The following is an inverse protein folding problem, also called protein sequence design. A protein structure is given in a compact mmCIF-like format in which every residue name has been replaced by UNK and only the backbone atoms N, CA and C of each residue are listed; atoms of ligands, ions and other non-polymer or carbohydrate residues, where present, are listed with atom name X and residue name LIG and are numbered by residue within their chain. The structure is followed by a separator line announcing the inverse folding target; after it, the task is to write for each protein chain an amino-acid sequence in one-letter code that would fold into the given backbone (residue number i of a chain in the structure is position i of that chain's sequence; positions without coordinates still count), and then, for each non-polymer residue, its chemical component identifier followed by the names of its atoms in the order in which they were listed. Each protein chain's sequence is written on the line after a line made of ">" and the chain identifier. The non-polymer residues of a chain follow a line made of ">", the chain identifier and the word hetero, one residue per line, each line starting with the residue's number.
data_IF_494084710641
#
_entry.id   IF_494084710641
#
_cell.length_a   1.000
_cell.length_b   1.000
_cell.length_c   1.000
_cell.angle_alpha   90.00
_cell.angle_beta   90.00
_cell.angle_gamma   90.00
#
_symmetry.space_group_name_H-M   'P 1'
#
loop_
_entity.id
_entity.type
_entity.pdbx_description
1 polymer ?
#
# COMPACT_ATOMS: atom_id res chain seq x y z
N UNK A 1 37.56 12.39 4.38
CA UNK A 1 36.32 12.84 4.43
C UNK A 1 35.95 12.96 2.86
N UNK A 2 35.12 11.79 2.76
CA UNK A 2 34.31 11.86 1.46
C UNK A 2 32.72 11.74 2.59
N UNK A 3 31.62 12.63 2.59
CA UNK A 3 31.10 12.67 3.93
C UNK A 3 29.46 12.65 3.05
N UNK A 4 28.97 12.31 1.46
CA UNK A 4 28.14 12.50 0.79
C UNK A 4 28.97 10.61 -0.05
N UNK A 5 28.08 9.54 0.94
CA UNK A 5 28.46 8.35 0.35
C UNK A 5 27.52 8.17 -1.29
N UNK A 6 27.79 7.63 -1.81
CA UNK A 6 27.06 7.21 -3.27
C UNK A 6 25.49 7.12 -2.87
N UNK A 7 25.22 6.54 -1.92
CA UNK A 7 23.41 6.45 -2.00
C UNK A 7 22.82 8.03 -1.74
N UNK A 8 23.67 8.92 -1.06
CA UNK A 8 23.02 9.97 -0.85
C UNK A 8 22.80 10.89 -2.36
N UNK A 9 24.16 10.73 -2.92
CA UNK A 9 24.12 11.60 -4.48
C UNK A 9 22.96 11.33 -4.67
N UNK A 10 22.59 9.43 -5.14
CA UNK A 10 21.45 8.91 -5.78
C UNK A 10 20.13 9.50 -5.23
N UNK A 11 20.18 9.68 -4.01
CA UNK A 11 18.98 9.88 -3.84
C UNK A 11 18.50 11.58 -3.83
N UNK A 12 19.67 12.80 -4.25
CA UNK A 12 19.36 13.68 -4.37
C UNK A 12 19.43 13.52 -5.98
N UNK A 13 20.04 12.70 -6.45
CA UNK A 13 19.43 13.02 -8.07
C UNK A 13 18.37 12.47 -8.66
N UNK A 14 18.01 11.41 -7.33
CA UNK A 14 16.54 10.51 -7.17
C UNK A 14 15.17 12.23 -7.31
N UNK A 15 15.63 13.03 -6.45
CA UNK A 15 14.78 14.12 -5.74
C UNK A 15 14.73 14.83 -6.97
N UNK A 16 15.87 15.52 -7.45
CA UNK A 16 16.35 16.56 -8.63
C UNK A 16 15.32 15.83 -9.71
N UNK A 17 15.30 14.78 -10.11
CA UNK A 17 14.65 13.96 -11.19
C UNK A 17 12.70 14.40 -10.72
N UNK A 18 12.43 13.64 -10.05
CA UNK A 18 11.21 14.03 -9.33
C UNK A 18 10.67 15.24 -10.04
N UNK A 19 11.78 16.46 -9.03
CA UNK A 19 11.13 17.75 -8.82
C UNK A 19 11.14 18.67 -10.48
N UNK A 20 11.94 18.07 -11.36
CA UNK A 20 11.64 18.23 -12.86
C UNK A 20 11.20 17.89 -13.78
N UNK A 21 10.79 16.03 -13.43
CA UNK A 21 9.60 15.07 -14.19
C UNK A 21 8.32 15.42 -13.72
N UNK A 22 8.19 15.57 -12.96
CA UNK A 22 6.71 15.66 -12.14
C UNK A 22 5.65 16.19 -12.94
N UNK A 23 6.29 17.25 -13.72
CA UNK A 23 4.72 18.31 -14.38
C UNK A 23 5.10 17.47 -16.23
N UNK A 24 6.04 16.68 -16.42
CA UNK A 24 6.35 16.47 -17.66
C UNK A 24 6.50 14.58 -18.31
N UNK A 25 6.98 13.78 -17.11
CA UNK A 25 6.53 12.59 -17.14
C UNK A 25 5.84 12.30 -15.73
N UNK A 26 4.72 11.49 -15.63
CA UNK A 26 4.18 11.27 -14.67
C UNK A 26 3.63 9.45 -15.19
N UNK A 27 3.90 8.45 -14.10
CA UNK A 27 3.69 7.39 -14.53
C UNK A 27 2.26 7.24 -14.40
N UNK A 28 2.10 7.40 -13.07
CA UNK A 28 0.28 7.87 -12.95
C UNK A 28 -0.80 7.99 -13.74
N UNK A 29 -0.34 9.11 -14.79
CA UNK A 29 -0.94 10.29 -16.02
C UNK A 29 -0.72 8.31 -17.06
N UNK A 30 0.43 8.10 -17.21
CA UNK A 30 0.54 6.79 -18.53
C UNK A 30 -0.54 5.74 -17.97
N UNK A 31 -0.32 5.14 -16.45
CA UNK A 31 -1.34 4.19 -16.39
C UNK A 31 -2.73 4.37 -16.12
N UNK A 32 -3.04 5.69 -16.14
CA UNK A 32 -4.90 5.94 -16.40
C UNK A 32 -4.83 6.48 -17.92
N UNK A 33 -3.84 6.86 -18.59
CA UNK A 33 -4.25 7.70 -19.79
C UNK A 33 -3.88 6.73 -20.98
N UNK A 34 -3.38 5.88 -20.85
CA UNK A 34 -2.75 4.75 -21.95
C UNK A 34 -3.71 3.93 -23.06
N UNK A 35 -5.27 4.87 -23.00
CA UNK A 35 -6.11 4.45 -24.27
C UNK A 35 -6.95 3.25 -23.68
N UNK A 36 -6.71 3.00 -22.03
CA UNK A 36 -7.37 1.23 -21.97
C UNK A 36 -8.38 1.67 -20.98
N UNK A 37 -8.64 3.04 -20.53
CA UNK A 37 -10.22 3.54 -19.57
C UNK A 37 -11.41 3.95 -21.08
N UNK A 38 -12.08 3.78 -20.86
CA UNK A 38 -13.31 4.23 -21.74
C UNK A 38 -14.31 5.32 -20.71
N UNK A 39 -14.83 6.38 -20.89
CA UNK A 39 -15.94 7.05 -20.50
C UNK A 39 -16.80 7.18 -21.44
N UNK A 40 -17.79 6.79 -20.62
CA UNK A 40 -19.21 6.91 -21.78
C UNK A 40 -19.36 8.33 -21.47
N UNK A 41 -19.77 9.09 -22.66
CA UNK A 41 -20.37 10.23 -22.83
C UNK A 41 -21.60 10.36 -22.14
N UNK A 42 -22.20 11.86 -21.30
CA UNK A 42 -23.29 11.95 -21.46
C UNK A 42 -24.33 11.57 -22.41
N UNK A 43 -25.20 11.05 -22.55
CA UNK A 43 -26.15 11.80 -23.77
C UNK A 43 -26.77 13.02 -23.78
N UNK A 44 -26.99 13.36 -24.93
CA UNK A 44 -27.35 14.99 -24.99
C UNK A 44 -28.89 14.51 -24.85
N UNK A 45 -28.86 15.86 -24.69
CA UNK A 45 -30.63 15.79 -24.29
C UNK A 45 -31.45 15.71 -25.87
N UNK A 46 -30.75 16.03 -26.90
CA UNK A 46 -31.09 15.78 -28.22
C UNK A 46 -31.02 14.32 -28.66
N UNK A 47 -30.09 13.20 -28.13
CA UNK A 47 -30.27 12.26 -28.39
C UNK A 47 -31.13 11.82 -27.71
N UNK A 48 -31.30 11.96 -26.52
CA UNK A 48 -32.54 11.29 -25.15
C UNK A 48 -34.02 12.14 -25.73
N UNK A 49 -34.18 13.01 -26.45
CA UNK A 49 -35.21 13.25 -27.17
C UNK A 49 -35.57 12.28 -28.26
N UNK A 50 -34.72 12.31 -29.35
CA UNK A 50 -34.85 11.50 -30.78
C UNK A 50 -35.26 10.41 -30.24
N UNK A 51 -34.67 9.47 -29.16
CA UNK A 51 -34.77 8.37 -29.08
C UNK A 51 -35.88 8.15 -27.85
N UNK A 52 -36.39 9.05 -27.59
CA UNK A 52 -37.80 9.13 -26.65
C UNK A 52 -38.87 9.38 -27.21
N UNK A 53 -38.77 9.57 -28.98
CA UNK A 53 -39.43 9.95 -29.41
C UNK A 53 -40.36 11.59 -29.48
N UNK A 54 -39.50 12.40 -28.71
CA UNK A 54 -40.09 13.68 -28.17
C UNK A 54 -39.93 14.56 -28.91
N UNK A 55 -40.47 15.95 -29.72
CA UNK A 55 -39.47 16.18 -30.98
C UNK A 55 -38.65 17.88 -29.57
N UNK A 56 -37.65 18.07 -29.07
CA UNK A 56 -37.15 19.04 -29.20
C UNK A 56 -37.77 20.52 -28.78
N UNK A 57 -37.88 21.16 -28.03
CA UNK A 57 -39.01 22.23 -27.39
C UNK A 57 -37.92 23.06 -28.08
N UNK A 58 -38.25 24.20 -29.60
CA UNK A 58 -37.80 24.66 -30.01
C UNK A 58 -37.68 26.14 -29.09
N UNK A 59 -36.78 26.73 -29.05
CA UNK A 59 -36.43 28.28 -28.35
C UNK A 59 -37.31 29.39 -28.79
N UNK A 60 -38.77 29.15 -28.76
CA UNK A 60 -39.71 30.28 -29.18
C UNK A 60 -39.45 31.74 -28.50
N UNK A 61 -38.96 32.22 -29.14
CA UNK A 61 -38.59 34.37 -28.26
C UNK A 61 -39.30 34.45 -27.64
N UNK A 62 -41.10 33.64 -27.62
CA UNK A 62 -42.11 34.68 -26.80
C UNK A 62 -42.45 34.10 -25.44
N UNK A 63 -41.56 32.76 -25.07
CA UNK A 63 -42.42 32.82 -23.56
C UNK A 63 -41.63 32.94 -22.30
N UNK A 64 -40.77 34.49 -22.41
CA UNK A 64 -39.86 34.72 -21.23
C UNK A 64 -40.58 35.28 -19.99
N UNK A 65 -41.77 34.86 -19.67
CA UNK A 65 -42.68 35.19 -18.60
C UNK A 65 -43.47 34.14 -18.06
N UNK A 66 -42.71 32.80 -18.30
CA UNK A 66 -43.69 31.80 -17.17
C UNK A 66 -42.16 31.34 -16.39
N UNK A 67 -42.50 32.00 -15.25
CA UNK A 67 -41.86 31.00 -14.41
C UNK A 67 -42.70 29.89 -13.61
N UNK A 68 -41.84 28.41 -14.20
CA UNK A 68 -42.70 27.71 -13.55
C UNK A 68 -41.87 26.36 -13.42
N UNK A 69 -40.96 25.58 -12.87
CA UNK A 69 -41.08 24.77 -12.49
C UNK A 69 -40.65 23.91 -14.04
N UNK A 70 -39.54 23.87 -14.51
CA UNK A 70 -38.68 22.78 -15.56
C UNK A 70 -38.94 21.33 -15.14
N UNK A 71 -40.13 20.96 -14.99
CA UNK A 71 -40.09 19.52 -14.93
C UNK A 71 -39.38 18.95 -16.05
N UNK A 72 -37.95 17.90 -15.00
CA UNK A 72 -37.14 17.23 -16.05
C UNK A 72 -38.21 16.02 -16.79
N UNK A 73 -37.10 16.56 -18.22
CA UNK A 73 -37.39 15.30 -19.38
C UNK A 73 -38.18 13.61 -18.32
N UNK A 74 -38.89 13.49 -18.43
CA UNK A 74 -39.09 11.71 -18.08
C UNK A 74 -38.87 11.22 -19.26
N UNK A 75 -37.72 10.55 -19.06
CA UNK A 75 -37.37 10.16 -20.41
C UNK A 75 -37.94 8.42 -19.60
N UNK A 76 -38.50 7.65 -20.88
CA UNK A 76 -39.14 6.56 -20.31
C UNK A 76 -37.66 5.19 -19.87
N UNK A 77 -37.77 4.30 -19.00
CA UNK A 77 -36.31 3.51 -18.40
C UNK A 77 -36.00 1.89 -19.68
N UNK A 78 -36.73 1.99 -20.37
CA UNK A 78 -36.65 1.57 -21.90
C UNK A 78 -35.93 1.46 -23.07
N UNK A 79 -35.49 2.65 -22.97
CA UNK A 79 -34.74 3.08 -24.10
C UNK A 79 -33.04 2.56 -24.66
N UNK A 80 -33.10 1.47 -25.47
CA UNK A 80 -31.56 0.91 -25.63
C UNK A 80 -30.60 2.42 -25.84
N UNK A 81 -30.00 2.83 -25.36
CA UNK A 81 -29.13 3.74 -25.49
C UNK A 81 -27.57 3.55 -25.65
N UNK A 82 -27.15 3.35 -26.66
CA UNK A 82 -26.11 3.28 -27.23
C UNK A 82 -25.20 4.78 -27.42
N UNK A 83 -24.19 4.46 -25.41
CA UNK A 83 -23.60 5.46 -25.04
C UNK A 83 -22.01 5.39 -26.13
N UNK A 84 -21.75 6.75 -26.15
CA UNK A 84 -20.40 6.69 -26.86
C UNK A 84 -19.44 6.37 -25.75
N UNK A 85 -18.58 5.55 -26.34
CA UNK A 85 -17.37 5.48 -25.44
C UNK A 85 -16.06 6.47 -26.20
N UNK A 86 -15.37 6.95 -25.39
CA UNK A 86 -14.58 7.85 -25.59
C UNK A 86 -13.10 7.64 -24.48
N UNK A 87 -11.87 7.44 -25.02
CA UNK A 87 -10.69 7.33 -24.61
C UNK A 87 -10.46 8.23 -23.19
N UNK A 88 -10.10 8.43 -22.17
CA UNK A 88 -10.31 9.11 -20.88
C UNK A 88 -8.87 10.09 -20.82
N UNK A 89 -8.89 11.35 -21.45
CA UNK A 89 -8.31 11.98 -21.68
C UNK A 89 -7.18 12.42 -20.55
N UNK A 90 -6.16 13.10 -20.48
CA UNK A 90 -5.38 13.94 -19.07
C UNK A 90 -6.14 15.03 -18.27
N UNK A 91 -7.05 15.87 -19.01
CA UNK A 91 -7.69 17.40 -18.70
C UNK A 91 -9.19 16.59 -18.08
N UNK A 92 -9.24 15.07 -18.54
CA UNK A 92 -10.39 14.47 -18.15
C UNK A 92 -10.69 13.78 -16.66
N UNK A 93 -9.27 12.79 -16.32
CA UNK A 93 -8.64 12.83 -15.35
C UNK A 93 -8.43 13.75 -13.99
N UNK A 94 -7.96 15.44 -14.69
CA UNK A 94 -7.55 16.24 -13.70
C UNK A 94 -9.04 17.13 -13.19
N UNK A 95 -10.05 16.17 -13.18
CA UNK A 95 -11.35 16.91 -12.95
C UNK A 95 -11.49 15.86 -11.64
N UNK A 96 -10.91 14.68 -11.78
CA UNK A 96 -10.90 13.95 -10.58
C UNK A 96 -10.39 14.93 -8.99
N UNK A 97 -11.00 14.52 -8.00
CA UNK A 97 -11.11 15.61 -6.69
C UNK A 97 -9.59 14.86 -6.21
N UNK A 98 -9.63 13.93 -6.50
CA UNK A 98 -7.99 12.78 -5.74
C UNK A 98 -7.25 12.57 -6.86
N UNK A 99 -6.81 12.78 -8.00
CA UNK A 99 -6.30 13.05 -9.52
C UNK A 99 -4.75 12.89 -8.94
N UNK A 100 -4.79 14.57 -8.09
CA UNK A 100 -3.35 14.44 -8.28
C UNK A 100 -2.31 14.05 -6.43
N UNK A 101 -3.14 13.85 -5.83
CA UNK A 101 -3.01 13.34 -4.62
C UNK A 101 -2.57 11.71 -5.31
N UNK A 102 -3.09 11.25 -6.11
CA UNK A 102 -3.13 9.54 -6.64
C UNK A 102 -1.87 9.51 -7.86
N UNK A 103 -1.73 11.18 -8.56
CA UNK A 103 -0.33 10.66 -9.25
C UNK A 103 1.17 11.17 -7.91
N UNK A 104 0.91 11.66 -7.78
CA UNK A 104 1.80 12.19 -6.84
C UNK A 104 2.75 10.14 -5.77
N UNK A 105 1.35 9.84 -5.24
CA UNK A 105 1.78 8.76 -4.36
C UNK A 105 2.32 7.86 -5.82
N UNK A 106 1.86 7.27 -6.85
CA UNK A 106 2.17 6.13 -7.80
C UNK A 106 3.30 6.60 -8.36
N UNK A 107 3.97 8.35 -8.41
CA UNK A 107 4.64 8.39 -9.27
C UNK A 107 6.38 8.33 -8.04
N UNK A 108 5.64 8.68 -7.05
CA UNK A 108 6.61 8.84 -6.02
C UNK A 108 7.20 7.35 -5.22
N UNK A 109 6.35 6.44 -5.51
CA UNK A 109 6.49 4.51 -5.27
C UNK A 109 7.15 4.22 -5.94
N UNK A 110 6.98 4.90 -7.61
CA UNK A 110 8.36 4.15 -8.50
C UNK A 110 9.42 4.39 -7.88
N UNK A 111 9.63 6.37 -7.90
CA UNK A 111 11.14 6.69 -7.55
C UNK A 111 11.38 6.10 -6.21
N UNK A 112 10.71 5.48 -5.24
CA UNK A 112 11.37 5.04 -4.06
C UNK A 112 11.60 3.66 -4.51
N UNK A 113 10.81 2.54 -5.03
CA UNK A 113 11.02 1.53 -5.91
C UNK A 113 12.38 1.59 -6.60
N UNK A 114 12.75 2.64 -7.46
CA UNK A 114 14.19 2.66 -8.26
C UNK A 114 15.27 2.75 -7.66
N UNK A 115 14.82 3.75 -6.35
CA UNK A 115 16.08 3.85 -5.30
C UNK A 115 16.62 2.91 -4.43
N UNK A 116 15.52 2.03 -4.00
CA UNK A 116 15.90 0.59 -3.20
C UNK A 116 16.40 -0.14 -3.99
N UNK A 117 15.98 -0.21 -5.19
CA UNK A 117 16.36 -1.40 -6.14
C UNK A 117 18.13 -0.89 -6.57
N UNK A 118 18.16 0.19 -6.86
CA UNK A 118 19.68 0.55 -6.90
C UNK A 118 20.14 0.63 -5.65
N UNK A 119 19.81 0.72 -4.42
CA UNK A 119 20.44 0.58 -2.95
C UNK A 119 20.71 -0.84 -2.91
N UNK A 120 20.20 -2.12 -3.13
CA UNK A 120 19.99 -3.27 -2.83
C UNK A 120 21.06 -3.58 -4.25
N UNK A 121 20.93 -3.15 -5.21
CA UNK A 121 22.23 -3.05 -6.56
C UNK A 121 23.44 -3.21 -6.03
N UNK A 122 23.64 -1.88 -5.27
CA UNK A 122 24.84 -1.58 -4.97
C UNK A 122 25.16 -2.44 -3.49
N UNK A 123 24.44 -2.60 -2.64
CA UNK A 123 24.50 -3.46 -1.84
C UNK A 123 25.29 -4.68 -2.28
N UNK A 124 25.03 -5.28 -3.57
CA UNK A 124 24.75 -6.78 -3.96
C UNK A 124 26.53 -6.49 -4.25
N UNK A 125 27.26 -5.53 -5.04
CA UNK A 125 28.31 -5.68 -5.79
C UNK A 125 29.39 -4.87 -4.96
N UNK A 126 29.34 -4.05 -4.05
CA UNK A 126 30.14 -2.99 -3.26
C UNK A 126 30.46 -3.44 -1.70
N UNK A 127 29.69 -4.13 -1.34
CA UNK A 127 29.77 -4.96 -0.04
C UNK A 127 29.67 -3.83 1.36
N UNK A 128 28.88 -2.93 0.92
CA UNK A 128 29.07 -1.53 2.08
C UNK A 128 27.82 -1.57 2.25
N UNK A 129 28.96 -2.26 3.62
CA UNK A 129 27.54 -2.76 5.14
C UNK A 129 27.89 -2.42 6.29
N UNK A 130 28.27 -0.73 6.15
CA UNK A 130 28.47 0.33 6.95
C UNK A 130 27.56 1.59 7.07
N UNK A 131 27.10 1.62 5.62
CA UNK A 131 26.51 2.79 5.27
C UNK A 131 24.72 3.19 6.04
N UNK A 132 24.31 3.39 6.31
CA UNK A 132 22.45 3.83 6.53
C UNK A 132 21.96 3.53 5.30
N UNK A 133 21.03 2.68 5.09
CA UNK A 133 20.32 2.21 4.03
C UNK A 133 19.34 3.66 3.70
N UNK A 134 19.25 4.40 2.46
CA UNK A 134 19.12 5.48 2.45
C UNK A 134 17.46 5.10 1.80
N UNK A 135 17.59 3.82 0.53
CA UNK A 135 16.12 3.16 0.17
C UNK A 135 15.38 2.78 0.81
N UNK A 136 15.95 2.41 2.49
CA UNK A 136 14.96 2.00 3.89
C UNK A 136 14.03 3.46 3.85
N UNK A 137 14.70 4.68 3.90
CA UNK A 137 14.09 5.91 4.58
C UNK A 137 13.08 6.13 3.06
N UNK A 138 13.51 5.90 1.96
CA UNK A 138 12.28 6.00 0.94
C UNK A 138 11.32 5.23 0.70
N UNK A 139 11.79 3.66 1.49
CA UNK A 139 10.06 3.04 1.33
C UNK A 139 9.46 3.53 2.80
N UNK A 140 9.87 3.76 4.05
CA UNK A 140 9.31 4.38 4.86
C UNK A 140 8.57 5.83 4.79
N UNK A 141 8.82 6.89 3.72
CA UNK A 141 8.49 8.35 3.50
C UNK A 141 7.05 7.41 2.13
N UNK A 142 7.23 6.44 1.78
CA UNK A 142 6.26 5.86 0.89
C UNK A 142 4.90 5.54 1.68
N UNK A 143 5.39 4.69 2.49
CA UNK A 143 4.63 4.08 3.91
C UNK A 143 3.52 5.48 4.40
N UNK A 144 4.47 6.49 4.98
CA UNK A 144 3.82 7.87 5.37
C UNK A 144 3.06 8.41 4.81
N UNK A 145 3.35 8.67 2.98
CA UNK A 145 2.41 9.39 2.04
C UNK A 145 1.18 8.36 2.18
N UNK A 146 1.29 7.14 2.25
CA UNK A 146 -0.12 6.30 1.90
C UNK A 146 -0.99 6.36 3.19
N UNK A 147 -0.30 6.12 3.85
CA UNK A 147 -1.28 6.25 5.51
C UNK A 147 -2.00 7.92 5.22
N UNK A 148 -1.18 9.16 4.79
CA UNK A 148 -1.54 10.09 4.81
C UNK A 148 -2.80 10.26 3.95
N UNK A 149 -2.70 9.69 2.92
CA UNK A 149 -3.69 9.68 1.45
C UNK A 149 -4.94 8.69 2.17
N UNK A 150 -4.69 7.06 2.68
CA UNK A 150 -5.74 6.78 3.46
C UNK A 150 -6.40 7.45 4.35
N UNK A 151 -5.57 8.60 5.43
CA UNK A 151 -6.30 9.19 6.46
C UNK A 151 -6.86 10.30 5.68
N UNK A 152 -6.49 10.77 4.92
CA UNK A 152 -7.08 11.95 3.83
C UNK A 152 -9.02 11.34 3.64
N UNK A 153 -8.74 10.44 2.81
CA UNK A 153 -9.60 9.45 2.14
C UNK A 153 -10.64 8.84 3.43
N UNK A 154 -10.12 8.67 4.79
CA UNK A 154 -10.79 7.80 5.40
C UNK A 154 -11.74 9.07 6.23
N UNK A 155 -11.25 10.45 6.25
CA UNK A 155 -11.70 11.81 7.27
C UNK A 155 -13.15 12.20 6.33
N UNK A 156 -12.91 11.95 4.97
CA UNK A 156 -13.85 12.70 4.00
C UNK A 156 -15.27 11.72 3.87
N UNK A 157 -14.49 10.26 4.30
CA UNK A 157 -15.86 9.50 4.82
C UNK A 157 -16.54 9.14 5.84
N UNK A 158 -15.77 10.00 6.84
CA UNK A 158 -16.44 9.88 8.51
C UNK A 158 -16.95 11.15 8.28
N UNK A 159 -16.42 12.62 7.21
CA UNK A 159 -17.80 13.63 7.73
C UNK A 159 -18.87 13.38 6.58
N UNK A 160 -19.39 12.03 5.94
CA UNK A 160 -20.50 11.82 5.06
C UNK A 160 -21.56 11.54 6.07
N UNK A 161 -22.43 12.26 5.49
CA UNK A 161 -23.93 12.25 6.87
C UNK A 161 -24.69 10.68 6.99
N UNK A 162 -24.22 9.97 5.87
CA UNK A 162 -24.48 8.43 6.00
C UNK A 162 -23.86 7.36 7.72
N UNK A 163 -24.50 7.85 8.73
CA UNK A 163 -23.76 6.39 9.89
C UNK A 163 -23.18 5.92 9.92
N UNK A 164 -24.03 4.36 8.83
CA UNK A 164 -23.35 3.38 8.55
C UNK A 164 -22.08 3.11 8.46
N UNK A 165 -21.39 4.13 7.22
CA UNK A 165 -19.66 4.45 6.98
C UNK A 165 -19.03 4.21 8.12
N UNK A 166 -19.48 5.06 9.01
CA UNK A 166 -18.63 4.93 10.58
C UNK A 166 -18.45 4.25 11.51
N UNK A 167 -19.91 3.23 11.10
CA UNK A 167 -20.09 1.93 12.08
C UNK A 167 -19.31 0.81 11.59
N UNK A 168 -18.90 0.67 10.11
CA UNK A 168 -18.27 -0.30 9.79
C UNK A 168 -16.93 0.15 9.56
N UNK A 169 -16.34 1.18 9.59
CA UNK A 169 -15.04 1.52 10.04
C UNK A 169 -14.52 1.05 11.42
N UNK A 170 -15.30 1.72 12.20
CA UNK A 170 -15.14 0.95 13.73
C UNK A 170 -14.83 -0.21 13.93
N UNK A 171 -16.03 -1.42 13.42
CA UNK A 171 -16.06 -2.77 13.14
C UNK A 171 -15.02 -2.78 13.08
N UNK A 172 -14.13 -2.78 11.68
CA UNK A 172 -12.39 -3.45 11.16
C UNK A 172 -11.80 -3.18 12.35
N UNK A 173 -11.56 -1.74 12.55
CA UNK A 173 -11.05 -1.22 13.56
C UNK A 173 -10.63 -2.35 14.76
N UNK A 174 -11.74 -2.28 15.49
CA UNK A 174 -11.73 -3.73 16.45
C UNK A 174 -11.56 -5.13 15.83
N UNK A 175 -11.92 -5.43 14.83
CA UNK A 175 -11.33 -6.56 14.27
C UNK A 175 -10.10 -6.96 14.39
N UNK A 176 -9.80 -5.59 13.61
CA UNK A 176 -7.98 -5.53 13.42
C UNK A 176 -7.11 -5.62 14.90
N UNK A 177 -8.10 -4.66 15.87
CA UNK A 177 -7.18 -5.24 17.19
C UNK A 177 -7.33 -6.32 17.96
N UNK A 178 -8.40 -7.24 17.72
CA UNK A 178 -8.34 -8.12 18.24
C UNK A 178 -7.16 -9.44 17.63
N UNK A 179 -7.14 -8.91 15.97
CA UNK A 179 -6.45 -9.89 15.29
C UNK A 179 -4.76 -9.40 15.65
N UNK A 180 -4.88 -8.03 15.73
CA UNK A 180 -3.49 -7.84 16.72
C UNK A 180 -3.04 -8.31 18.09
N UNK A 181 -3.84 -8.35 18.70
CA UNK A 181 -3.90 -8.62 20.16
C UNK A 181 -3.57 -10.20 20.56
N UNK A 182 -4.32 -11.17 19.04
CA UNK A 182 -4.08 -12.52 19.33
C UNK A 182 -2.56 -12.77 18.50
N UNK A 183 -1.61 -11.65 17.46
CA UNK A 183 -0.79 -12.14 16.78
C UNK A 183 0.48 -11.77 17.98
N UNK A 184 0.15 -10.72 18.56
CA UNK A 184 0.97 -9.88 20.06
C UNK A 184 1.12 -11.12 21.21
N UNK A 185 -0.01 -12.09 21.39
CA UNK A 185 0.17 -13.11 22.32
C UNK A 185 0.94 -14.68 21.66
N UNK A 186 1.08 -14.67 20.11
CA UNK A 186 1.59 -15.69 19.80
C UNK A 186 3.12 -15.60 20.00
N UNK A 187 4.04 -16.64 20.53
CA UNK A 187 5.07 -16.79 20.58
C UNK A 187 6.02 -16.56 19.65
N UNK A 188 6.97 -15.90 19.47
CA UNK A 188 7.91 -15.52 18.46
C UNK A 188 8.68 -16.92 17.42
N UNK A 189 8.72 -18.01 18.43
CA UNK A 189 9.18 -19.42 17.70
C UNK A 189 8.07 -19.66 16.91
N UNK A 190 7.10 -19.13 16.33
CA UNK A 190 6.17 -19.29 15.14
C UNK A 190 6.55 -18.07 13.89
N UNK A 191 6.84 -16.38 14.73
CA UNK A 191 6.37 -15.83 13.59
C UNK A 191 8.05 -14.52 14.01
N UNK A 192 8.45 -14.72 12.21
CA UNK A 192 9.82 -14.09 12.13
C UNK A 192 9.87 -12.43 11.79
N UNK A 193 9.08 -12.24 13.65
CA UNK A 193 8.58 -10.67 13.41
C UNK A 193 9.74 -9.42 14.26
N UNK A 194 10.62 -10.72 14.88
CA UNK A 194 12.02 -9.84 15.60
C UNK A 194 11.93 -9.19 16.26
N UNK A 195 10.37 -8.87 17.17
CA UNK A 195 9.64 -8.13 18.28
C UNK A 195 10.81 -7.83 19.23
N UNK A 196 11.17 -9.35 19.81
CA UNK A 196 11.63 -9.18 21.15
C UNK A 196 13.38 -8.65 20.68
N UNK A 197 14.34 -8.77 19.85
CA UNK A 197 15.32 -7.77 19.82
C UNK A 197 15.55 -7.19 19.38
N UNK A 198 13.87 -6.21 18.68
CA UNK A 198 13.74 -4.48 18.53
C UNK A 198 13.21 -4.35 20.23
N UNK A 199 12.87 -5.00 20.88
CA UNK A 199 12.00 -3.81 22.15
C UNK A 199 13.44 -4.59 23.22
N UNK A 200 14.38 -5.18 22.81
CA UNK A 200 15.61 -5.95 23.79
C UNK A 200 16.51 -4.06 24.22
N UNK A 201 16.44 -3.70 22.44
CA UNK A 201 17.21 -2.76 21.84
C UNK A 201 16.64 -1.29 22.42
N UNK A 202 15.23 -1.18 22.37
CA UNK A 202 14.61 0.07 22.53
C UNK A 202 14.59 0.10 24.47
N UNK A 203 14.23 -1.02 24.93
CA UNK A 203 14.06 -0.62 26.22
C UNK A 203 15.73 -0.64 26.84
N UNK A 204 17.21 -1.77 26.39
CA UNK A 204 18.24 -1.01 26.70
C UNK A 204 18.02 0.82 26.64
N UNK A 205 18.15 1.44 24.85
CA UNK A 205 18.30 2.84 25.06
C UNK A 205 17.68 3.58 26.03
N UNK A 206 16.59 3.28 26.11
CA UNK A 206 15.07 3.83 27.14
C UNK A 206 15.29 4.06 28.53
N UNK A 207 16.34 2.92 28.71
CA UNK A 207 16.72 2.93 29.99
C UNK A 207 17.98 3.61 30.49
N UNK A 208 18.49 3.57 29.56
CA UNK A 208 20.05 4.38 29.39
C UNK A 208 19.52 5.77 29.50
N UNK A 209 18.64 6.54 28.58
CA UNK A 209 17.87 7.77 28.99
C UNK A 209 17.43 7.78 30.34
N UNK A 210 16.72 6.81 30.68
CA UNK A 210 15.87 7.21 32.25
C UNK A 210 16.36 7.55 33.34
N UNK A 211 17.43 6.16 33.19
CA UNK A 211 18.65 6.86 34.17
C UNK A 211 19.15 7.72 34.47
N UNK A 212 19.50 8.86 33.07
CA UNK A 212 20.05 10.19 33.12
C UNK A 212 18.98 11.33 33.44
N UNK A 213 17.42 10.53 33.21
CA UNK A 213 16.43 11.45 33.92
C UNK A 213 16.10 11.54 35.43
N UNK A 214 16.62 10.45 36.10
CA UNK A 214 16.65 10.15 37.14
C UNK A 214 15.31 9.35 37.63
N UNK A 215 14.47 8.65 36.59
CA UNK A 215 13.39 7.66 36.56
C UNK A 215 13.61 6.03 37.51
N UNK A 216 13.18 5.92 38.05
CA UNK A 216 13.26 4.21 38.89
C UNK A 216 12.23 4.11 37.67
N UNK A 217 12.46 2.59 36.79
CA UNK A 217 11.90 2.54 35.59
C UNK A 217 11.44 0.77 36.19
N UNK A 218 10.12 1.00 36.04
CA UNK A 218 9.52 -0.61 36.04
C UNK A 218 9.26 -1.32 34.39
N UNK A 219 10.15 -2.01 34.23
CA UNK A 219 10.31 -2.91 32.95
C UNK A 219 9.40 -4.25 32.50
N UNK A 220 8.45 -4.61 33.17
CA UNK A 220 7.24 -5.27 32.98
C UNK A 220 5.88 -4.47 32.51
N UNK A 221 5.68 -3.26 32.90
CA UNK A 221 4.57 -2.21 32.54
C UNK A 221 5.12 -1.78 31.32
N UNK A 222 6.29 -1.27 30.79
CA UNK A 222 6.40 -0.86 29.96
C UNK A 222 6.67 -1.61 28.54
N UNK A 223 6.91 -3.14 29.00
CA UNK A 223 6.34 -3.87 27.50
C UNK A 223 5.11 -4.23 27.48
N UNK A 224 4.16 -4.35 28.32
CA UNK A 224 2.97 -4.39 27.86
C UNK A 224 2.31 -3.04 27.17
N UNK A 225 2.78 -2.28 27.79
CA UNK A 225 2.01 -0.60 26.95
C UNK A 225 2.48 -0.32 25.55
N UNK A 226 4.20 -0.47 25.79
CA UNK A 226 4.39 -1.17 23.81
C UNK A 226 3.30 -1.70 23.10
N UNK A 227 3.66 -3.17 24.06
CA UNK A 227 2.82 -4.05 23.19
C UNK A 227 0.90 -3.40 22.64
N UNK A 228 0.46 -2.85 23.29
CA UNK A 228 -0.47 -2.11 23.46
C UNK A 228 -0.90 -0.88 22.29
N UNK A 229 0.31 -0.78 22.68
CA UNK A 229 0.13 0.47 21.73
C UNK A 229 0.61 0.16 20.40
N UNK A 230 1.24 -0.93 20.09
CA UNK A 230 1.38 -1.50 18.78
C UNK A 230 0.28 -1.98 18.14
N UNK A 231 -0.85 -2.62 18.97
CA UNK A 231 -2.05 -2.96 19.20
C UNK A 231 -3.00 -2.42 18.50
N UNK A 232 -2.76 -0.86 19.07
CA UNK A 232 -3.84 0.13 18.67
C UNK A 232 -3.41 1.19 17.28
N UNK A 233 -1.92 0.70 17.24
CA UNK A 233 -1.53 1.53 15.97
C UNK A 233 -2.30 0.56 14.77
N UNK A 234 -1.71 -0.65 14.65
CA UNK A 234 -2.71 -1.46 13.90
C UNK A 234 -3.66 -1.71 13.70
N UNK A 235 -4.60 -1.32 15.01
CA UNK A 235 -6.18 -0.76 14.92
C UNK A 235 -6.49 0.20 14.00
N UNK A 236 -5.78 0.77 14.50
CA UNK A 236 -5.88 2.65 13.52
C UNK A 236 -5.56 2.43 11.81
N UNK A 237 -4.35 1.59 12.12
CA UNK A 237 -4.41 1.49 10.12
C UNK A 237 -5.03 0.43 9.91
N UNK A 238 -5.70 -0.44 10.46
CA UNK A 238 -6.54 -1.44 9.85
C UNK A 238 -7.92 -0.83 9.61
N UNK A 239 -8.77 -0.10 10.42
CA UNK A 239 -9.54 1.21 10.40
C UNK A 239 -9.32 1.87 8.87
N UNK A 240 -7.88 2.37 8.58
CA UNK A 240 -8.06 2.90 7.49
C UNK A 240 -7.89 1.85 6.22
N UNK A 241 -7.79 1.38 6.46
CA UNK A 241 -7.84 0.36 5.33
C UNK A 241 -8.87 -0.51 5.21
N UNK A 242 -10.05 -0.76 5.96
CA UNK A 242 -11.36 -0.82 5.97
C UNK A 242 -12.24 -0.27 4.74
N UNK A 243 -12.46 0.38 4.32
CA UNK A 243 -13.14 1.59 3.49
C UNK A 243 -12.25 0.33 1.61
N UNK A 244 -10.69 1.09 1.70
CA UNK A 244 -10.41 0.67 0.51
C UNK A 244 -9.74 -0.08 0.41
N UNK A 245 -10.19 -1.67 1.20
CA UNK A 245 -9.99 -2.85 0.98
C UNK A 245 -11.88 -3.87 0.92
N UNK A 246 -12.64 -3.18 0.81
CA UNK A 246 -14.06 -3.28 0.57
C UNK A 246 -14.33 -3.01 -0.92
N UNK A 247 -13.44 -2.06 -1.21
CA UNK A 247 -13.84 -1.35 -2.93
C UNK A 247 -12.90 -2.02 -3.14
N UNK A 248 -11.73 -2.26 -2.91
CA UNK A 248 -10.86 -3.64 -3.69
C UNK A 248 -11.33 -4.68 -4.22
N UNK A 249 -11.98 -5.25 -2.97
CA UNK A 249 -12.61 -6.37 -2.88
C UNK A 249 -13.85 -6.70 -4.44
N UNK A 250 -14.57 -4.96 -4.21
CA UNK A 250 -15.78 -5.43 -5.04
C UNK A 250 -15.17 -4.85 -6.55
N UNK A 251 -14.34 -4.21 -6.74
CA UNK A 251 -13.65 -3.67 -7.74
C UNK A 251 -12.92 -5.13 -8.39
N UNK A 252 -11.99 -6.03 -7.69
CA UNK A 252 -11.54 -6.94 -8.45
C UNK A 252 -12.69 -8.44 -8.81
N UNK A 253 -14.07 -8.55 -8.20
CA UNK A 253 -14.74 -9.10 -8.41
C UNK A 253 -14.92 -8.80 -9.58
N UNK A 254 -15.90 -7.81 -10.17
CA UNK A 254 -16.13 -6.97 -11.08
C UNK A 254 -15.07 -7.14 -12.46
N UNK A 255 -13.74 -7.00 -11.96
CA UNK A 255 -12.80 -7.16 -13.05
C UNK A 255 -12.72 -8.68 -13.59
N UNK A 256 -12.84 -9.66 -12.56
CA UNK A 256 -12.93 -11.30 -12.76
C UNK A 256 -14.07 -11.45 -13.76
N UNK A 257 -15.28 -10.88 -13.75
CA UNK A 257 -16.45 -10.80 -14.74
C UNK A 257 -16.21 -10.74 -15.65
N UNK A 258 -15.94 -8.87 -16.05
CA UNK A 258 -15.35 -8.28 -17.41
C UNK A 258 -14.17 -8.87 -18.05
N UNK A 259 -13.39 -10.01 -17.40
CA UNK A 259 -12.53 -10.75 -18.31
C UNK A 259 -12.87 -12.40 -18.05
N UNK A 260 -13.75 -12.87 -18.19
CA UNK A 260 -14.46 -14.38 -18.08
C UNK A 260 -13.25 -14.92 -19.16
N UNK A 261 -13.35 -14.20 -20.38
CA UNK A 261 -12.80 -14.92 -21.67
C UNK A 261 -11.82 -14.59 -22.01
N UNK A 262 -10.30 -13.93 -20.61
CA UNK A 262 -9.20 -14.05 -20.75
C UNK A 262 -8.23 -14.54 -20.07
N UNK A 263 -8.29 -16.28 -20.14
CA UNK A 263 -7.56 -16.73 -18.88
C UNK A 263 -6.56 -16.43 -18.26
N UNK A 264 -5.64 -15.48 -18.95
CA UNK A 264 -3.98 -15.28 -18.57
C UNK A 264 -4.32 -14.17 -17.77
N UNK A 265 -5.56 -12.84 -18.21
CA UNK A 265 -5.20 -11.66 -17.31
C UNK A 265 -6.09 -12.17 -16.02
N UNK A 266 -7.21 -13.12 -15.65
CA UNK A 266 -7.84 -13.96 -14.46
C UNK A 266 -6.78 -14.23 -13.87
N UNK A 267 -5.73 -15.22 -14.28
CA UNK A 267 -4.90 -15.79 -13.22
C UNK A 267 -4.00 -14.48 -12.85
N UNK A 268 -3.68 -13.48 -13.37
CA UNK A 268 -2.69 -12.78 -13.08
C UNK A 268 -3.71 -11.92 -12.35
N UNK A 269 -4.62 -11.91 -11.84
CA UNK A 269 -5.54 -10.69 -10.96
C UNK A 269 -5.85 -11.76 -9.65
N UNK A 270 -5.94 -12.90 -10.00
CA UNK A 270 -6.05 -13.86 -8.64
C UNK A 270 -4.49 -13.90 -7.79
N UNK A 271 -3.28 -14.09 -8.74
CA UNK A 271 -1.96 -13.49 -8.38
C UNK A 271 -2.08 -12.62 -7.55
N UNK A 272 -2.24 -11.41 -7.95
CA UNK A 272 -2.45 -9.94 -7.68
C UNK A 272 -3.16 -10.08 -6.18
N UNK A 273 -4.43 -10.66 -6.65
CA UNK A 273 -5.04 -10.38 -5.09
C UNK A 273 -4.54 -10.82 -4.27
N UNK A 274 -4.29 -12.35 -4.13
CA UNK A 274 -2.96 -13.35 -3.32
C UNK A 274 -1.82 -13.25 -2.93
N UNK A 275 -1.32 -12.28 -3.60
CA UNK A 275 0.19 -11.87 -3.34
C UNK A 275 0.40 -11.00 -1.63
N UNK A 276 -0.66 -10.47 -1.42
CA UNK A 276 -0.34 -10.14 0.61
C UNK A 276 0.01 -11.09 1.66
N UNK A 277 -1.16 -12.31 1.28
CA UNK A 277 -1.20 -13.33 1.52
C UNK A 277 0.30 -14.07 1.28
N UNK A 278 0.91 -13.89 0.09
CA UNK A 278 2.01 -14.78 0.10
C UNK A 278 3.14 -13.82 0.90
N UNK A 279 2.85 -12.88 0.77
CA UNK A 279 3.73 -12.25 1.56
C UNK A 279 3.67 -12.65 3.38
N UNK A 280 2.76 -12.21 3.89
CA UNK A 280 2.35 -12.78 4.74
C UNK A 280 2.79 -14.45 5.51
N UNK A 281 2.27 -15.23 4.93
CA UNK A 281 3.17 -16.73 4.44
C UNK A 281 4.52 -17.06 5.05
N UNK A 282 5.21 -15.96 4.17
CA UNK A 282 6.92 -15.40 4.37
C UNK A 282 7.23 -15.57 5.94
N UNK A 283 6.14 -14.35 6.46
CA UNK A 283 6.82 -14.39 7.94
C UNK A 283 6.68 -15.33 8.81
N UNK A 284 6.03 -16.39 8.18
CA UNK A 284 5.75 -17.97 9.20
C UNK A 284 7.00 -18.71 9.18
N UNK A 285 7.71 -18.71 10.58
CA UNK A 285 9.23 -20.12 10.23
C UNK A 285 9.12 -21.00 9.95
N UNK A 286 8.53 -21.90 9.81
CA UNK A 286 8.07 -22.98 9.25
C UNK A 286 8.07 -23.06 7.53
N UNK A 287 8.19 -21.83 6.99
CA UNK A 287 7.99 -21.27 5.45
C UNK A 287 9.28 -20.87 4.78
N UNK A 288 9.92 -19.88 5.77
CA UNK A 288 10.85 -19.42 5.77
C UNK A 288 12.44 -20.14 6.00
N UNK A 289 12.38 -20.73 6.70
CA UNK A 289 13.22 -21.67 7.59
C UNK A 289 13.63 -23.10 6.64
N UNK A 290 12.84 -23.79 6.25
CA UNK A 290 12.26 -25.19 5.92
C UNK A 290 12.56 -25.39 4.28
N UNK A 291 12.58 -24.55 3.49
CA UNK A 291 12.92 -24.43 2.11
C UNK A 291 14.10 -24.30 1.99
N UNK A 292 15.05 -23.55 2.18
CA UNK A 292 16.37 -23.18 2.34
C UNK A 292 17.46 -24.13 2.77
N UNK A 293 17.52 -24.41 4.27
CA UNK A 293 18.46 -25.17 4.94
C UNK A 293 18.41 -26.33 4.57
N UNK A 294 17.15 -27.12 3.92
CA UNK A 294 16.86 -28.65 3.92
C UNK A 294 17.79 -29.02 2.44
N UNK A 295 17.52 -28.18 1.73
CA UNK A 295 18.72 -28.33 0.54
C UNK A 295 20.01 -28.19 0.45
N UNK A 296 20.68 -28.03 1.70
CA UNK A 296 21.99 -27.39 1.70
C UNK A 296 22.41 -28.15 2.58
N UNK A 297 21.42 -29.00 3.42
CA UNK A 297 22.38 -30.08 4.54
C UNK A 297 22.52 -31.71 4.10
N UNK A 298 21.38 -32.06 2.60
CA UNK A 298 21.77 -32.99 2.25
C UNK A 298 23.27 -33.37 1.25
N UNK A 299 23.79 -32.39 1.29
CA UNK A 299 25.03 -31.89 0.84
C UNK A 299 26.07 -32.25 1.77
N UNK A 300 26.17 -32.92 2.85
CA UNK A 300 27.36 -33.08 3.90
C UNK A 300 26.52 -34.24 4.68
N UNK A 301 27.76 -35.27 4.21
CA UNK A 301 27.85 -36.60 4.97
C UNK A 301 28.49 -36.14 6.36
N UNK A 302 27.45 -36.03 7.14
CA UNK A 302 28.56 -36.25 8.96
C UNK A 302 29.64 -37.06 9.17
N UNK A 303 30.31 -36.85 10.07
CA UNK A 303 30.62 -37.66 11.17
C UNK A 303 30.61 -37.27 12.24
N UNK A 304 29.67 -37.91 12.87
CA UNK A 304 30.27 -37.94 14.73
C UNK A 304 31.08 -37.78 15.18
N UNK A 305 30.30 -36.62 16.30
CA UNK A 305 30.80 -37.23 17.77
C UNK A 305 30.52 -35.81 18.42
N UNK A 306 30.08 -35.50 20.22
CA UNK A 306 29.52 -34.58 21.03
C UNK A 306 30.57 -34.16 21.69
N UNK A 307 30.02 -33.13 22.19
CA UNK A 307 30.92 -32.44 23.36
C UNK A 307 30.69 -30.56 23.22
N UNK A 308 30.78 -29.71 24.24
CA UNK A 308 29.33 -29.40 24.69
C UNK A 308 29.08 -27.66 24.73
N UNK A 309 27.75 -27.47 25.45
CA UNK A 309 26.96 -25.94 24.94
C UNK A 309 28.76 -24.65 25.62
N UNK A 310 28.78 -24.20 25.29
CA UNK A 310 28.38 -22.86 24.76
C UNK A 310 27.96 -21.84 23.99
N UNK A 311 26.97 -21.76 24.52
CA UNK A 311 25.99 -20.39 23.90
C UNK A 311 26.43 -19.29 24.21
N UNK A 312 27.50 -18.85 23.21
CA UNK A 312 27.80 -17.32 23.75
C UNK A 312 26.36 -16.51 22.52
N UNK A 313 25.67 -15.61 23.55
CA UNK A 313 24.86 -14.55 23.26
C UNK A 313 25.36 -13.54 22.13
N UNK A 314 24.68 -13.26 20.99
CA UNK A 314 25.48 -12.07 20.16
C UNK A 314 24.86 -11.84 18.84
N UNK A 315 23.84 -11.02 18.77
CA UNK A 315 23.62 -10.08 17.64
C UNK A 315 22.03 -10.81 16.83
N UNK A 316 21.17 -10.65 16.91
CA UNK A 316 19.65 -10.30 16.04
C UNK A 316 20.99 -9.92 14.44
N UNK A 317 20.78 -11.00 13.44
CA UNK A 317 21.12 -10.37 12.31
C UNK A 317 20.20 -11.25 11.22
N UNK A 318 18.88 -11.02 11.13
CA UNK A 318 18.24 -11.59 10.31
C UNK A 318 18.93 -10.81 8.72
N UNK A 319 19.58 -11.22 8.11
CA UNK A 319 20.39 -11.05 6.83
C UNK A 319 21.94 -11.15 6.42
N UNK A 320 21.68 -12.97 6.94
CA UNK A 320 23.34 -13.46 6.58
C UNK A 320 23.08 -13.66 4.95
N UNK A 321 23.65 -12.59 4.63
CA UNK A 321 24.78 -13.09 2.94
C UNK A 321 24.76 -14.37 2.68
N UNK A 322 24.58 -14.09 1.50
CA UNK A 322 25.25 -16.31 1.15
C UNK A 322 26.79 -16.11 1.22
N UNK A 323 27.72 -15.91 1.72
CA UNK A 323 28.74 -17.02 1.88
C UNK A 323 29.07 -17.65 0.86
N UNK A 324 30.13 -16.96 -0.21
CA UNK A 324 30.64 -17.58 -1.07
C UNK A 324 31.95 -18.06 -1.07
N UNK A 325 32.17 -18.98 -0.04
CA UNK A 325 33.12 -19.40 0.28
C UNK A 325 33.72 -20.67 -1.02
N UNK A 326 34.28 -19.82 -2.03
CA UNK A 326 35.03 -21.50 -3.00
C UNK A 326 36.51 -21.07 -2.39
N UNK A 327 36.89 -22.43 -2.69
CA UNK A 327 38.04 -22.90 -2.02
C UNK A 327 39.51 -22.51 -2.51
#
# INVERSE_FOLDING_TARGET
>A
MALMGVQLVVSLLAVSVMQRMAPHLSFARWLLCNGSLFRFKHPSEGELCALAGKQMPKPNRRDRRQNGENKPLTVPKDIDLHLEATPVGVLDALVLRFFLEYQWLVDFAVYASGVYLFTEGYYCVADASKEVNIGAIWCVLTILFSLRTLYTLMSHYFQSEEGGERSVCLAFGFLYLLVAMLVLVVREDYLEFGLEPGFANLFDNLEAFARQQGYEWSVPVTKLTVKLALAAISAFIGALLAFPGLRLAQTHLDSIKFNEDRPIIKMLLHVSFLSPLLVLMMWVKPIAGTSWQTLRWERRPSPLSPVPSLVVYGSGLWWRSARCDWP
#
